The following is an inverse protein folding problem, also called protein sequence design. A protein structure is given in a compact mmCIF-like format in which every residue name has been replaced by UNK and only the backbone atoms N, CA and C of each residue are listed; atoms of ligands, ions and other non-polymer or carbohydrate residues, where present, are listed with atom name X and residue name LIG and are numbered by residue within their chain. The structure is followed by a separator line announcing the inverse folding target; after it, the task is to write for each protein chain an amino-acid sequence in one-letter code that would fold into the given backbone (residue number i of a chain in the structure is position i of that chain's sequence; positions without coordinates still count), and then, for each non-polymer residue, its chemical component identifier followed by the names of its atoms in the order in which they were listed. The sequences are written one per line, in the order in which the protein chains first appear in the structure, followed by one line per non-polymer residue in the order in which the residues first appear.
data_IF_848528849384
#
_entry.id   IF_848528849384
#
_cell.length_a   1.000
_cell.length_b   1.000
_cell.length_c   1.000
_cell.angle_alpha   90.00
_cell.angle_beta   90.00
_cell.angle_gamma   90.00
#
_symmetry.space_group_name_H-M   'P 1'
#
loop_
_entity.id
_entity.type
_entity.pdbx_description
1 polymer ?
#
# COMPACT_ATOMS: atom_id res chain seq x y z
N UNK A 1 -7.68 6.64 10.28
CA UNK A 1 -5.90 5.87 10.12
C UNK A 1 -5.86 5.12 8.63
N UNK A 2 -4.94 5.68 7.97
CA UNK A 2 -4.96 5.26 6.67
C UNK A 2 -3.86 4.18 6.33
N UNK A 3 -3.04 4.10 7.36
CA UNK A 3 -2.46 2.51 7.26
C UNK A 3 -3.14 1.53 7.87
N UNK A 4 -2.83 0.31 7.26
CA UNK A 4 -3.23 -1.09 7.73
C UNK A 4 -2.52 -1.88 7.20
N UNK A 5 -1.65 -2.11 8.57
CA UNK A 5 -0.54 -3.02 8.67
C UNK A 5 0.48 -2.59 7.58
N UNK A 6 0.96 -1.58 7.52
CA UNK A 6 1.99 -0.96 6.05
C UNK A 6 1.33 -1.02 4.93
N UNK A 7 0.07 -1.10 4.65
CA UNK A 7 -0.44 -1.12 3.60
C UNK A 7 -1.34 0.08 3.42
N UNK A 8 -1.18 1.50 2.55
CA UNK A 8 -2.04 2.61 2.68
C UNK A 8 -2.99 2.35 1.73
N UNK A 9 -3.94 2.74 2.32
CA UNK A 9 -4.88 3.88 1.01
C UNK A 9 -4.93 5.09 0.70
N UNK A 10 -4.97 5.91 -0.46
CA UNK A 10 -5.01 7.43 -0.26
C UNK A 10 -6.43 8.16 0.21
N UNK A 11 -7.05 7.48 0.54
CA UNK A 11 -7.91 8.58 1.27
C UNK A 11 -9.06 7.65 1.93
N UNK A 12 -10.07 7.94 3.10
CA UNK A 12 -11.09 6.94 3.46
C UNK A 12 -12.41 7.14 2.73
N UNK A 13 -12.93 6.23 2.09
CA UNK A 13 -14.35 6.49 1.00
C UNK A 13 -15.43 5.97 1.89
N UNK A 14 -15.35 6.00 3.19
CA UNK A 14 -16.66 6.30 3.98
C UNK A 14 -17.67 7.20 3.86
N UNK A 15 -16.72 8.32 3.64
CA UNK A 15 -17.17 9.70 3.44
C UNK A 15 -17.42 10.18 1.62
N UNK A 16 -17.56 9.42 1.15
CA UNK A 16 -18.03 9.81 -0.82
C UNK A 16 -17.28 10.86 -1.48
N UNK A 17 -15.87 11.19 -1.10
CA UNK A 17 -14.84 11.33 -0.71
C UNK A 17 -14.18 11.91 -2.53
N UNK A 18 -14.09 10.99 -3.11
CA UNK A 18 -14.04 10.87 -4.88
C UNK A 18 -15.08 10.63 -5.58
N UNK A 19 -16.27 10.44 -4.97
CA UNK A 19 -17.51 10.18 -5.40
C UNK A 19 -17.73 8.99 -6.10
N UNK A 20 -16.99 8.29 -6.20
CA UNK A 20 -16.88 6.85 -6.61
C UNK A 20 -17.82 5.08 -5.51
N UNK A 21 -18.48 4.81 -6.48
CA UNK A 21 -19.25 3.89 -5.40
C UNK A 21 -17.63 2.62 -5.02
N UNK A 22 -17.89 1.89 -4.15
CA UNK A 22 -17.44 0.67 -3.62
C UNK A 22 -16.03 1.15 -2.59
N UNK A 23 -15.26 0.14 -2.35
CA UNK A 23 -14.34 0.96 -1.50
C UNK A 23 -12.87 0.53 -2.03
N UNK A 24 -11.86 1.24 -1.90
CA UNK A 24 -10.69 1.46 -2.27
C UNK A 24 -9.25 0.42 -1.79
N UNK A 25 -8.69 -0.50 -2.39
CA UNK A 25 -7.82 -1.27 -1.99
C UNK A 25 -6.86 -0.47 -1.59
N UNK A 26 -5.55 -1.18 -1.00
CA UNK A 26 -4.64 -0.43 -0.57
C UNK A 26 -3.40 -0.25 -1.20
N UNK A 27 -3.34 1.46 -1.75
CA UNK A 27 -2.36 1.87 -2.99
C UNK A 27 -0.99 1.72 -2.95
N UNK A 28 -0.74 0.72 -3.63
CA UNK A 28 1.10 0.17 -3.41
C UNK A 28 2.08 1.23 -3.71
N UNK A 29 2.00 2.04 -4.77
CA UNK A 29 3.07 3.68 -4.74
C UNK A 29 2.79 4.48 -3.36
N UNK A 30 1.54 4.00 -2.72
CA UNK A 30 1.94 5.07 -1.20
C UNK A 30 2.68 4.38 -0.27
N UNK A 31 2.21 2.82 -0.30
CA UNK A 31 3.27 2.42 0.62
C UNK A 31 4.71 2.16 0.20
N UNK A 32 5.02 2.17 -0.97
CA UNK A 32 6.44 2.62 -1.09
C UNK A 32 7.17 4.09 -1.51
N UNK A 33 6.22 4.88 -1.32
CA UNK A 33 6.52 6.67 -0.87
C UNK A 33 6.74 6.45 0.97
N UNK A 34 6.08 5.54 1.57
CA UNK A 34 6.07 5.35 3.06
C UNK A 34 7.78 5.34 3.16
N UNK A 35 7.49 3.52 2.44
CA UNK A 35 9.09 3.23 3.07
C UNK A 35 10.57 4.20 2.76
N UNK A 36 10.26 4.61 1.63
CA UNK A 36 11.16 5.93 1.18
C UNK A 36 11.15 6.86 2.25
N UNK A 37 9.98 7.51 2.51
CA UNK A 37 10.67 8.46 4.06
C UNK A 37 10.44 7.75 4.54
N UNK A 38 10.26 6.92 4.90
CA UNK A 38 11.04 6.29 6.63
C UNK A 38 12.36 5.97 5.98
N UNK A 39 13.14 6.14 5.11
CA UNK A 39 14.58 6.01 5.08
C UNK A 39 15.00 7.19 4.97
N UNK A 40 14.43 8.26 4.21
CA UNK A 40 14.68 9.51 4.41
C UNK A 40 14.47 10.26 5.90
N UNK A 41 14.13 8.99 6.46
CA UNK A 41 13.99 10.26 8.06
C UNK A 41 15.24 9.36 9.15
N UNK A 42 15.80 8.50 8.26
CA UNK A 42 16.79 7.61 9.51
C UNK A 42 16.13 6.26 9.49
N UNK A 43 15.29 6.11 9.96
CA UNK A 43 14.26 4.90 9.89
C UNK A 43 14.09 3.51 9.11
N UNK A 44 15.49 3.42 8.67
CA UNK A 44 16.27 2.72 7.57
C UNK A 44 15.36 1.30 7.90
N UNK A 45 15.97 0.53 8.96
CA UNK A 45 15.36 -0.85 9.46
C UNK A 45 13.48 -0.90 9.05
N UNK A 46 13.05 0.04 9.44
CA UNK A 46 11.98 -0.33 8.94
C UNK A 46 11.25 -0.16 7.38
N UNK A 47 12.12 1.20 6.77
CA UNK A 47 11.93 1.21 5.41
C UNK A 47 12.17 -0.13 4.77
N UNK A 48 13.23 -0.53 5.21
CA UNK A 48 13.80 -2.30 4.85
C UNK A 48 12.36 -3.27 4.47
N UNK A 49 12.17 -3.45 5.81
CA UNK A 49 10.99 -4.39 6.02
C UNK A 49 10.07 -4.42 5.63
N UNK A 50 8.91 -3.16 5.22
CA UNK A 50 8.27 -2.88 4.63
C UNK A 50 8.60 -2.48 3.34
N UNK A 51 9.02 -2.29 2.82
CA UNK A 51 9.77 -2.64 1.25
C UNK A 51 9.72 -3.96 0.89
N UNK A 52 10.66 -4.53 1.64
CA UNK A 52 10.73 -6.50 1.36
C UNK A 52 9.24 -7.28 1.22
N UNK A 53 8.47 -6.69 2.29
CA UNK A 53 6.79 -7.28 2.43
C UNK A 53 5.87 -6.48 0.77
N UNK A 54 6.40 -5.06 0.74
CA UNK A 54 5.46 -4.96 -0.68
C UNK A 54 6.30 -5.49 -1.63
N UNK A 55 7.32 -6.31 -1.93
CA UNK A 55 8.18 -6.92 -2.72
C UNK A 55 7.78 -8.26 -2.80
N UNK A 56 7.01 -8.56 -2.05
CA UNK A 56 6.65 -9.92 -1.74
C UNK A 56 5.06 -9.73 -2.35
N UNK A 57 4.52 -9.20 -2.60
CA UNK A 57 3.44 -9.35 -3.11
C UNK A 57 3.30 -9.34 -4.96
N UNK A 58 4.48 -9.36 -5.27
CA UNK A 58 4.27 -9.18 -6.79
C UNK A 58 4.09 -10.64 -7.34
N UNK A 59 2.99 -10.71 -8.57
CA UNK A 59 2.59 -11.36 -9.53
C UNK A 59 4.09 -12.41 -9.45
N UNK A 60 3.65 -13.55 -10.25
CA UNK A 60 4.49 -14.83 -10.84
C UNK A 60 5.63 -14.18 -11.66
N UNK A 61 4.73 -13.17 -12.25
CA UNK A 61 6.04 -12.69 -13.26
C UNK A 61 6.88 -11.00 -13.08
N UNK A 62 7.06 -10.95 -11.77
CA UNK A 62 7.28 -9.57 -10.89
C UNK A 62 6.79 -8.47 -11.05
N UNK A 63 5.33 -8.44 -11.41
CA UNK A 63 4.39 -6.96 -11.91
C UNK A 63 3.45 -6.90 -10.42
N UNK A 64 3.35 -5.58 -10.03
CA UNK A 64 2.11 -5.35 -9.46
C UNK A 64 1.29 -4.41 -9.90
N UNK A 65 -0.17 -4.76 -9.17
CA UNK A 65 -1.26 -3.47 -9.64
C UNK A 65 -0.92 -2.26 -9.10
N UNK A 66 -2.22 -1.16 -9.08
CA UNK A 66 -2.25 -0.36 -8.81
C UNK A 66 -2.48 -0.39 -7.44
N UNK A 67 -3.61 -1.28 -6.87
CA UNK A 67 -4.27 -1.48 -5.70
C UNK A 67 -4.69 -2.85 -5.31
N UNK A 68 -4.47 -3.29 -3.62
CA UNK A 68 -3.93 -4.87 -3.02
C UNK A 68 -5.01 -4.82 -2.40
N UNK A 69 -5.70 -5.53 -2.52
CA UNK A 69 -6.79 -6.02 -1.17
C UNK A 69 -5.95 -6.99 -0.50
N UNK A 70 -5.89 -6.21 0.68
CA UNK A 70 -5.36 -6.96 2.17
C UNK A 70 -5.74 -8.11 2.24
N UNK A 71 -7.51 -8.05 2.71
CA UNK A 71 -8.09 -8.88 3.49
C UNK A 71 -8.04 -10.24 2.21
N UNK A 72 -8.27 -10.15 1.19
CA UNK A 72 -8.44 -11.34 -0.01
C UNK A 72 -6.98 -11.98 -0.45
N UNK A 73 -6.11 -10.91 -0.30
CA UNK A 73 -4.46 -10.98 -0.89
C UNK A 73 -4.48 -11.22 -2.49
N UNK A 74 -5.07 -9.99 -3.20
CA UNK A 74 -4.96 -9.94 -4.17
C UNK A 74 -4.59 -8.61 -4.73
N UNK A 75 -4.49 -8.67 -5.83
CA UNK A 75 -3.55 -7.62 -7.24
C UNK A 75 -5.05 -7.32 -7.56
N UNK A 76 -5.93 -5.91 -7.53
CA UNK A 76 -7.00 -5.23 -7.97
C UNK A 76 -6.76 -4.81 -9.84
#
# INVERSE_FOLDING_TARGET
ELNHDGLLVRYQTEHGVDGLPGTEGAFLACAFWLADALHGIGRTAEAVTLFERLLSLRNDVGLLSEEYDAATGRQL
#
